data_IF_491162445815
#
_entry.id   IF_491162445815
#
_cell.length_a   1.000
_cell.length_b   1.000
_cell.length_c   1.000
_cell.angle_alpha   90.00
_cell.angle_beta   90.00
_cell.angle_gamma   90.00
#
_symmetry.space_group_name_H-M   'P 1'
#
loop_
_entity.id
_entity.type
_entity.pdbx_description
1 polymer ?
#
# COMPACT_ATOMS: atom_id res chain seq x y z
N UNK A 1 -28.98 -12.72 -40.88
CA UNK A 1 -29.47 -11.72 -40.16
C UNK A 1 -28.19 -10.39 -40.87
N UNK A 2 -29.35 -9.22 -41.56
CA UNK A 2 -28.45 -7.91 -42.55
C UNK A 2 -28.31 -7.33 -41.21
N UNK A 3 -27.16 -6.70 -40.39
CA UNK A 3 -27.01 -5.76 -39.75
C UNK A 3 -27.53 -4.14 -40.06
N UNK A 4 -27.30 -3.98 -41.45
CA UNK A 4 -28.04 -2.42 -41.74
C UNK A 4 -29.39 -2.85 -42.98
N UNK A 5 -29.82 -1.66 -43.06
CA UNK A 5 -30.88 -1.94 -44.26
C UNK A 5 -31.16 -0.12 -44.71
N UNK A 6 -31.24 -0.34 -46.56
CA UNK A 6 -30.84 0.93 -46.95
C UNK A 6 -32.20 0.93 -47.62
N UNK A 7 -33.02 2.24 -47.33
CA UNK A 7 -34.71 2.37 -47.82
C UNK A 7 -34.04 2.67 -49.16
N UNK A 8 -34.63 2.48 -49.92
CA UNK A 8 -35.05 2.22 -51.49
C UNK A 8 -35.53 4.00 -52.14
N UNK A 9 -36.05 4.57 -51.79
CA UNK A 9 -36.41 5.98 -52.61
C UNK A 9 -36.35 7.27 -51.49
N UNK A 10 -35.69 6.88 -49.92
CA UNK A 10 -35.16 7.64 -49.25
C UNK A 10 -33.71 7.83 -49.33
N UNK A 11 -33.12 6.74 -49.15
CA UNK A 11 -31.77 6.72 -49.03
C UNK A 11 -31.82 6.80 -47.36
N UNK A 12 -32.64 6.23 -46.47
CA UNK A 12 -32.39 6.23 -44.95
C UNK A 12 -31.58 4.99 -44.44
N UNK A 13 -31.01 4.72 -43.97
CA UNK A 13 -29.80 4.49 -43.79
C UNK A 13 -30.32 3.63 -41.83
N UNK A 14 -30.90 2.61 -41.58
CA UNK A 14 -31.40 2.52 -40.57
C UNK A 14 -30.46 0.78 -40.05
N UNK A 15 -30.40 0.63 -38.50
CA UNK A 15 -30.08 -0.38 -38.36
C UNK A 15 -31.14 -1.99 -37.82
N UNK A 16 -30.61 -3.04 -37.83
CA UNK A 16 -32.00 -4.26 -38.05
C UNK A 16 -31.90 -4.81 -36.61
N UNK A 17 -30.78 -4.79 -36.18
CA UNK A 17 -30.64 -5.34 -34.89
C UNK A 17 -29.58 -4.70 -34.10
N UNK A 18 -29.65 -4.88 -32.42
CA UNK A 18 -28.75 -4.53 -31.30
C UNK A 18 -27.64 -5.35 -31.19
N UNK A 19 -27.16 -5.94 -32.19
CA UNK A 19 -26.03 -6.62 -32.34
C UNK A 19 -24.54 -6.05 -32.59
N UNK A 20 -24.70 -4.76 -32.46
CA UNK A 20 -23.31 -4.10 -32.54
C UNK A 20 -22.57 -4.24 -30.96
N UNK A 21 -21.08 -4.42 -31.08
CA UNK A 21 -20.52 -4.67 -30.12
C UNK A 21 -18.84 -4.07 -30.66
N UNK A 22 -18.65 -3.17 -29.68
CA UNK A 22 -17.43 -2.44 -30.45
C UNK A 22 -15.83 -3.40 -30.37
N UNK A 23 -16.21 -4.14 -29.13
CA UNK A 23 -15.04 -5.56 -28.63
C UNK A 23 -14.66 -6.31 -30.04
N UNK A 24 -16.33 -6.45 -30.66
CA UNK A 24 -15.82 -7.39 -31.82
C UNK A 24 -15.50 -6.75 -33.36
N UNK A 25 -16.68 -5.50 -33.74
CA UNK A 25 -16.34 -4.92 -34.61
C UNK A 25 -16.31 -3.08 -34.69
N UNK A 26 -15.84 -2.78 -34.32
CA UNK A 26 -15.30 -1.20 -34.57
C UNK A 26 -15.88 -0.21 -35.19
N UNK A 27 -15.83 -0.68 -36.41
CA UNK A 27 -15.86 0.31 -37.94
C UNK A 27 -16.77 -0.71 -39.21
N UNK A 28 -17.79 -0.26 -39.78
CA UNK A 28 -18.36 -0.39 -40.92
C UNK A 28 -18.41 0.39 -42.32
N UNK A 29 -17.58 -0.66 -43.16
CA UNK A 29 -17.56 0.09 -44.63
C UNK A 29 -18.16 -0.36 -45.32
N UNK A 30 -19.41 0.60 -46.05
CA UNK A 30 -20.71 0.38 -46.59
C UNK A 30 -20.49 1.24 -48.04
N UNK A 31 -20.55 -0.22 -49.22
CA UNK A 31 -20.67 0.49 -50.41
C UNK A 31 -22.09 0.44 -50.82
N UNK A 32 -22.23 1.68 -51.27
CA UNK A 32 -23.72 2.09 -51.60
C UNK A 32 -23.88 2.56 -52.97
N UNK A 33 -24.97 1.78 -53.88
CA UNK A 33 -25.12 2.64 -55.71
C UNK A 33 -26.25 2.89 -55.28
N UNK A 34 -26.29 4.04 -56.45
CA UNK A 34 -27.50 4.88 -57.17
C UNK A 34 -27.84 4.64 -58.37
N UNK A 35 -28.96 4.47 -58.88
CA UNK A 35 -29.19 3.63 -59.87
C UNK A 35 -30.54 4.62 -60.36
N UNK A 36 -30.34 4.95 -62.03
CA UNK A 36 -31.88 5.89 -62.30
C UNK A 36 -32.56 4.57 -62.83
N UNK A 37 -33.72 5.03 -63.56
CA UNK A 37 -34.37 4.46 -64.05
C UNK A 37 -35.29 2.99 -63.08
N UNK A 38 -35.65 3.49 -61.97
CA UNK A 38 -36.02 2.71 -60.94
C UNK A 38 -35.06 1.57 -60.95
N UNK A 39 -33.79 1.46 -60.69
CA UNK A 39 -33.06 0.68 -60.99
C UNK A 39 -33.09 -0.22 -61.78
N UNK A 40 -33.25 -0.16 -63.07
CA UNK A 40 -33.59 -0.68 -63.86
C UNK A 40 -32.40 -1.85 -64.89
N UNK A 41 -32.31 -2.05 -65.54
CA UNK A 41 -30.84 -2.86 -65.68
C UNK A 41 -30.06 -1.93 -66.83
N UNK A 42 -30.64 -1.07 -68.10
CA UNK A 42 -30.08 0.14 -68.62
C UNK A 42 -29.72 1.91 -68.22
N UNK A 43 -30.04 1.60 -66.45
CA UNK A 43 -30.18 2.90 -65.77
C UNK A 43 -28.62 2.60 -65.23
N UNK A 44 -28.05 4.35 -65.47
CA UNK A 44 -26.54 4.50 -64.88
C UNK A 44 -26.98 4.80 -63.58
N UNK A 45 -25.23 4.25 -63.08
CA UNK A 45 -25.28 4.08 -61.49
C UNK A 45 -24.44 4.98 -61.45
N UNK A 46 -24.15 5.53 -59.79
CA UNK A 46 -22.80 6.25 -59.09
C UNK A 46 -22.98 4.99 -57.74
N UNK A 47 -21.80 4.74 -57.62
CA UNK A 47 -21.32 4.40 -55.90
C UNK A 47 -20.58 5.44 -54.99
N UNK A 48 -20.77 5.29 -53.98
CA UNK A 48 -20.65 5.48 -52.89
C UNK A 48 -20.01 5.08 -51.78
N UNK A 49 -19.10 5.55 -50.85
CA UNK A 49 -18.89 4.43 -49.33
C UNK A 49 -19.42 5.40 -47.96
N UNK A 50 -19.76 4.82 -47.16
CA UNK A 50 -20.58 4.99 -46.00
C UNK A 50 -19.78 4.37 -45.17
N UNK A 51 -18.90 5.46 -44.30
CA UNK A 51 -18.25 4.62 -43.16
C UNK A 51 -19.01 4.55 -41.91
N UNK A 52 -19.59 4.12 -41.03
CA UNK A 52 -20.00 3.88 -39.96
C UNK A 52 -19.30 3.58 -38.78
N UNK A 53 -18.69 4.14 -37.54
CA UNK A 53 -18.23 3.92 -36.19
C UNK A 53 -18.83 3.22 -35.53
N UNK A 54 -18.89 2.55 -34.80
CA UNK A 54 -19.21 2.34 -33.61
C UNK A 54 -19.00 2.75 -32.12
N UNK A 55 -19.70 3.66 -31.61
CA UNK A 55 -19.18 4.08 -30.44
C UNK A 55 -19.01 2.96 -29.37
N UNK A 56 -18.10 3.34 -28.12
CA UNK A 56 -17.60 1.90 -27.24
C UNK A 56 -18.89 2.88 -26.19
N UNK A 57 -19.21 1.85 -25.46
CA UNK A 57 -20.26 1.31 -24.10
C UNK A 57 -19.26 0.76 -23.15
N UNK A 58 -19.50 1.53 -21.94
CA UNK A 58 -18.77 0.53 -20.49
C UNK A 58 -18.92 -0.83 -20.48
N UNK A 59 -19.01 -2.08 -21.34
CA UNK A 59 -19.98 -3.36 -20.86
C UNK A 59 -19.32 -4.06 -20.66
N UNK A 60 -17.97 -3.73 -20.57
CA UNK A 60 -16.98 -4.51 -19.83
C UNK A 60 -16.25 -4.14 -18.66
N UNK A 61 -16.18 -4.87 -17.33
CA UNK A 61 -15.46 -4.41 -16.42
C UNK A 61 -14.08 -5.08 -16.01
N UNK A 62 -13.11 -4.24 -15.43
CA UNK A 62 -11.79 -4.25 -15.51
C UNK A 62 -11.77 -5.53 -14.52
N UNK A 63 -10.81 -7.07 -15.09
CA UNK A 63 -10.78 -8.16 -14.36
C UNK A 63 -9.20 -8.23 -13.84
N UNK A 64 -8.49 -8.53 -12.70
CA UNK A 64 -7.45 -8.81 -12.33
C UNK A 64 -6.64 -10.18 -12.71
N UNK A 65 -5.41 -9.94 -13.42
CA UNK A 65 -5.23 -10.73 -14.25
C UNK A 65 -4.54 -12.17 -13.37
N UNK A 66 -4.85 -11.52 -11.96
CA UNK A 66 -4.53 -13.20 -10.71
C UNK A 66 -5.41 -12.84 -9.63
N UNK A 67 -5.60 -13.63 -9.13
CA UNK A 67 -6.48 -14.11 -7.63
C UNK A 67 -5.75 -13.28 -6.63
N UNK A 68 -4.71 -13.76 -6.77
CA UNK A 68 -3.36 -13.51 -5.43
C UNK A 68 -2.29 -13.04 -5.95
N UNK A 69 -2.05 -11.54 -5.01
CA UNK A 69 -0.38 -11.02 -5.45
C UNK A 69 0.76 -11.27 -4.54
N UNK A 70 1.28 -10.52 -4.51
CA UNK A 70 2.47 -10.86 -3.08
C UNK A 70 3.66 -9.69 -2.96
N UNK A 71 3.72 -9.31 -2.24
CA UNK A 71 4.73 -7.67 -2.23
C UNK A 71 5.18 -8.26 -1.24
N UNK A 72 6.71 -7.62 -0.73
CA UNK A 72 7.65 -7.01 0.68
C UNK A 72 7.62 -6.16 0.69
N UNK A 73 8.08 -5.48 1.38
CA UNK A 73 8.81 -3.89 2.05
C UNK A 73 9.17 -4.50 3.44
N UNK A 74 10.36 -3.48 3.32
CA UNK A 74 11.10 -3.24 4.82
C UNK A 74 10.06 -2.54 5.94
N UNK A 75 10.31 -2.79 7.09
CA UNK A 75 9.15 -1.83 7.94
C UNK A 75 10.11 -0.27 7.90
N UNK A 76 9.43 0.46 8.78
CA UNK A 76 9.53 1.67 8.52
C UNK A 76 9.41 2.10 7.87
N UNK A 77 9.27 2.30 6.51
CA UNK A 77 9.66 2.39 5.09
C UNK A 77 8.04 3.45 5.13
N UNK A 78 8.14 4.37 4.44
CA UNK A 78 6.75 5.30 3.64
C UNK A 78 6.43 5.52 2.26
N UNK A 79 5.67 5.93 2.24
CA UNK A 79 5.59 5.74 0.44
C UNK A 79 6.43 5.30 -0.63
N UNK A 80 6.60 3.82 0.12
CA UNK A 80 7.27 3.03 -1.08
C UNK A 80 6.41 2.00 -1.78
N UNK A 81 6.33 1.81 -2.92
CA UNK A 81 5.48 0.59 -3.51
C UNK A 81 5.87 -0.77 -3.17
N UNK A 82 4.79 -1.57 -2.70
CA UNK A 82 4.68 -3.09 -2.58
C UNK A 82 4.79 -3.65 -4.00
N UNK A 83 3.73 -3.75 -4.72
CA UNK A 83 3.80 -4.14 -5.80
C UNK A 83 3.02 -3.11 -6.98
N UNK A 84 2.43 -4.00 -8.05
CA UNK A 84 1.58 -3.45 -9.27
C UNK A 84 0.81 -4.43 -9.53
N UNK A 85 -0.58 -4.05 -9.66
CA UNK A 85 -1.98 -4.80 -10.40
C UNK A 85 -1.81 -4.65 -11.31
N UNK A 86 -2.07 -5.70 -12.29
CA UNK A 86 -2.56 -5.63 -13.58
C UNK A 86 -4.00 -5.95 -13.62
N UNK A 87 -4.80 -5.37 -14.48
CA UNK A 87 -6.26 -5.85 -14.65
C UNK A 87 -5.76 -5.44 -16.04
N UNK A 88 -7.08 -6.18 -16.85
CA UNK A 88 -7.69 -6.14 -18.22
C UNK A 88 -8.81 -5.76 -18.39
N UNK A 89 -9.20 -4.82 -19.41
CA UNK A 89 -10.37 -4.40 -19.68
C UNK A 89 -10.15 -4.42 -21.51
N UNK A 90 -11.44 -4.80 -21.82
CA UNK A 90 -12.10 -4.65 -23.26
C UNK A 90 -12.21 -3.31 -24.01
N UNK A 91 -12.70 -2.56 -23.00
CA UNK A 91 -13.35 -1.21 -23.36
C UNK A 91 -12.34 -0.21 -24.07
N UNK A 92 -12.63 0.64 -24.87
CA UNK A 92 -11.80 1.40 -25.71
C UNK A 92 -11.04 2.32 -24.91
N UNK A 93 -9.61 2.26 -24.98
CA UNK A 93 -8.19 2.70 -24.33
C UNK A 93 -8.33 4.20 -23.61
N UNK A 94 -7.99 4.82 -22.84
CA UNK A 94 -8.35 6.50 -22.36
C UNK A 94 -9.35 6.46 -22.64
N UNK A 95 -10.23 5.57 -22.48
CA UNK A 95 -11.99 6.50 -22.34
C UNK A 95 -12.10 5.98 -21.00
N UNK A 96 -13.17 6.96 -19.84
CA UNK A 96 -13.49 6.04 -18.89
C UNK A 96 -14.28 4.60 -18.36
N UNK A 97 -14.90 4.54 -19.37
CA UNK A 97 -14.86 3.05 -19.86
C UNK A 97 -13.80 2.25 -19.17
N UNK A 98 -12.56 2.40 -19.94
CA UNK A 98 -10.98 1.56 -19.66
C UNK A 98 -10.71 2.03 -18.16
N UNK A 99 -10.76 2.74 -17.88
CA UNK A 99 -9.98 4.28 -16.56
C UNK A 99 -10.30 3.17 -15.54
N UNK A 100 -9.54 2.26 -14.85
CA UNK A 100 -9.29 1.50 -13.78
C UNK A 100 -9.34 2.39 -12.47
N UNK A 101 -9.82 1.75 -11.86
CA UNK A 101 -10.21 2.68 -10.46
C UNK A 101 -10.40 1.64 -9.02
N UNK A 102 -8.76 1.73 -8.13
CA UNK A 102 -9.21 0.04 -7.33
C UNK A 102 -9.12 0.72 -5.53
N UNK A 103 -9.56 -0.21 -5.22
CA UNK A 103 -10.47 0.35 -3.65
C UNK A 103 -9.39 -0.97 -2.68
N UNK A 104 -9.21 -0.56 -1.78
CA UNK A 104 -8.86 -1.46 -0.36
C UNK A 104 -9.49 -1.68 0.11
N UNK A 105 -10.54 -2.83 0.49
CA UNK A 105 -11.48 -2.85 0.74
C UNK A 105 -11.68 -3.78 2.28
N UNK A 106 -10.83 -4.33 2.56
CA UNK A 106 -10.21 -4.74 3.88
C UNK A 106 -9.07 -4.89 4.31
N UNK A 107 -8.18 -5.30 5.49
CA UNK A 107 -6.86 -5.82 5.98
C UNK A 107 -6.02 -4.20 6.26
N UNK A 108 -6.86 -3.50 6.09
CA UNK A 108 -6.02 -2.03 6.31
C UNK A 108 -6.57 -0.83 7.31
N UNK A 109 -7.36 -1.88 8.35
CA UNK A 109 -7.84 -0.56 9.17
C UNK A 109 -6.92 0.67 9.51
N UNK A 110 -5.81 0.19 10.02
CA UNK A 110 -4.87 1.06 10.72
C UNK A 110 -3.79 2.58 9.35
N UNK A 111 -4.76 2.22 7.84
CA UNK A 111 -4.34 2.91 6.78
C UNK A 111 -3.28 3.00 6.17
N UNK A 112 -2.47 1.72 7.01
CA UNK A 112 -0.92 2.05 6.48
C UNK A 112 -0.86 1.61 5.14
N UNK A 113 -1.53 0.93 4.25
CA UNK A 113 -1.69 0.96 2.53
C UNK A 113 -2.46 1.79 2.39
N UNK A 114 -1.68 2.52 1.04
CA UNK A 114 -2.61 3.35 -0.33
C UNK A 114 -2.69 2.18 -1.71
N UNK A 115 -3.30 2.55 -2.23
CA UNK A 115 -3.39 2.51 -3.98
C UNK A 115 -3.97 3.35 -4.88
N UNK A 116 -3.26 3.36 -6.08
CA UNK A 116 -3.54 4.30 -6.74
C UNK A 116 -2.83 4.04 -8.04
N UNK A 117 -3.89 3.96 -8.93
CA UNK A 117 -4.24 3.82 -10.44
C UNK A 117 -2.66 4.61 -11.36
N UNK A 118 -1.70 4.18 -12.04
CA UNK A 118 -1.04 4.63 -13.02
C UNK A 118 -1.80 4.91 -14.35
N UNK A 119 -2.08 6.37 -14.53
CA UNK A 119 -2.54 6.53 -15.74
C UNK A 119 -1.77 5.86 -17.16
N UNK A 120 -0.87 5.67 -17.41
CA UNK A 120 -0.06 5.13 -18.47
C UNK A 120 -0.51 3.72 -18.60
N UNK A 121 -0.76 3.15 -17.82
CA UNK A 121 -0.49 1.61 -17.86
C UNK A 121 -1.91 0.96 -17.66
N UNK A 122 -2.50 1.48 -17.01
CA UNK A 122 -4.13 1.19 -15.80
C UNK A 122 -3.72 0.25 -14.87
N UNK A 123 -2.28 0.17 -14.40
CA UNK A 123 -2.51 -0.54 -12.97
C UNK A 123 -2.15 -0.15 -12.20
N UNK A 124 -2.59 -0.80 -10.94
CA UNK A 124 -2.98 -0.14 -9.82
C UNK A 124 -1.56 -0.63 -8.88
N UNK A 125 -1.09 0.62 -8.36
CA UNK A 125 -0.06 0.40 -7.76
C UNK A 125 -0.09 0.81 -6.32
N UNK A 126 0.09 -0.51 -5.64
CA UNK A 126 -0.28 -0.62 -3.79
C UNK A 126 1.02 -0.21 -3.38
N UNK A 127 1.05 0.90 -2.49
CA UNK A 127 2.45 1.49 -1.41
C UNK A 127 2.20 2.01 -0.11
N UNK A 128 3.18 1.71 0.71
CA UNK A 128 2.95 2.00 2.31
C UNK A 128 2.57 3.54 2.28
N UNK A 129 1.41 3.87 3.11
CA UNK A 129 1.26 5.03 3.78
C UNK A 129 2.04 5.66 5.16
N UNK A 130 2.00 4.33 6.24
CA UNK A 130 2.62 4.84 7.29
C UNK A 130 3.72 3.54 7.64
N UNK A 131 4.83 4.19 8.54
CA UNK A 131 5.82 2.99 8.88
C UNK A 131 4.54 1.32 9.01
N UNK A 132 5.44 0.71 9.12
CA UNK A 132 4.78 -0.72 9.14
C UNK A 132 5.98 -1.08 10.34
N UNK A 133 5.47 -1.90 10.98
CA UNK A 133 6.33 -2.76 12.57
C UNK A 133 6.24 -4.34 12.19
N UNK A 134 7.32 -4.88 12.17
CA UNK A 134 7.37 -6.36 12.09
C UNK A 134 7.27 -6.73 12.99
N UNK A 135 7.46 -6.28 14.35
CA UNK A 135 7.42 -6.81 15.72
C UNK A 135 5.85 -7.40 16.32
N UNK A 136 5.00 -6.28 15.33
CA UNK A 136 3.97 -6.12 15.57
C UNK A 136 2.77 -7.14 14.49
N UNK A 137 3.60 -6.79 13.29
CA UNK A 137 2.86 -7.85 12.42
C UNK A 137 3.28 -8.33 11.18
N UNK A 138 4.42 -9.41 11.32
CA UNK A 138 4.86 -9.47 10.56
C UNK A 138 4.71 -9.73 9.06
N UNK A 139 2.80 -9.87 8.99
CA UNK A 139 2.46 -9.70 7.66
C UNK A 139 1.29 -9.44 7.81
N UNK A 140 0.76 -8.85 6.19
CA UNK A 140 -0.43 -8.54 6.13
C UNK A 140 -1.21 -8.96 4.99
N UNK A 141 -3.02 -8.85 5.18
CA UNK A 141 -3.44 -9.43 3.43
C UNK A 141 -4.53 -8.45 3.50
N UNK A 142 -4.58 -8.36 2.39
CA UNK A 142 -5.59 -6.70 1.73
C UNK A 142 -6.41 -7.60 0.68
N UNK A 143 -7.83 -7.12 0.99
CA UNK A 143 -8.50 -7.48 0.01
C UNK A 143 -8.21 -6.20 -1.31
N UNK A 144 -8.71 -6.12 -2.53
CA UNK A 144 -9.13 -5.20 -3.46
C UNK A 144 -10.00 -5.25 -4.53
N UNK A 145 -10.29 -4.47 -4.52
CA UNK A 145 -11.54 -4.27 -5.66
C UNK A 145 -11.08 -3.62 -6.83
N UNK A 146 -11.37 -3.89 -7.77
CA UNK A 146 -11.35 -2.77 -8.92
C UNK A 146 -12.49 -2.56 -10.24
N UNK A 147 -12.71 -1.43 -10.17
CA UNK A 147 -14.17 -0.75 -11.09
C UNK A 147 -13.52 -0.16 -12.47
N UNK A 148 -14.18 0.62 -12.99
CA UNK A 148 -14.10 1.03 -13.91
C UNK A 148 -14.97 2.82 -13.78
N UNK A 149 -13.80 3.78 -14.04
CA UNK A 149 -14.21 5.57 -13.62
C UNK A 149 -15.95 5.56 -13.78
N UNK A 150 -16.12 4.68 -15.25
CA UNK A 150 -17.71 4.91 -15.76
C UNK A 150 -18.37 3.92 -15.20
N UNK A 151 -19.80 4.21 -14.55
CA UNK A 151 -20.68 3.15 -14.34
C UNK A 151 -21.20 2.00 -15.61
N UNK A 152 -21.01 0.56 -14.68
CA UNK A 152 -21.10 -0.65 -15.72
C UNK A 152 -22.68 -0.44 -16.63
N UNK A 153 -22.57 -0.80 -17.73
CA UNK A 153 -23.55 -0.32 -18.36
C UNK A 153 -24.28 -2.29 -18.82
N UNK A 154 -24.43 -2.84 -18.04
CA UNK A 154 -24.94 -4.47 -18.54
C UNK A 154 -26.29 -4.22 -19.09
N UNK A 155 -26.12 -4.89 -20.30
CA UNK A 155 -27.41 -5.59 -20.61
C UNK A 155 -28.69 -6.55 -19.58
N UNK A 156 -29.25 -6.07 -18.88
CA UNK A 156 -29.59 -6.69 -18.09
C UNK A 156 -29.40 -6.66 -16.09
N UNK A 157 -30.30 -6.97 -15.76
CA UNK A 157 -30.70 -7.30 -13.97
C UNK A 157 -29.59 -8.00 -13.01
N UNK A 158 -28.50 -7.88 -13.65
CA UNK A 158 -27.88 -8.59 -12.81
C UNK A 158 -26.99 -7.55 -12.07
N UNK A 159 -26.42 -7.09 -10.76
CA UNK A 159 -25.64 -6.65 -10.56
C UNK A 159 -24.07 -6.62 -11.15
N UNK A 160 -23.10 -5.94 -11.11
CA UNK A 160 -22.07 -5.86 -11.65
C UNK A 160 -21.13 -7.02 -10.67
N UNK A 161 -20.45 -8.17 -10.87
CA UNK A 161 -19.60 -8.89 -10.39
C UNK A 161 -18.53 -7.97 -9.89
N UNK A 162 -18.88 -6.90 -9.00
CA UNK A 162 -17.14 -6.82 -8.92
C UNK A 162 -15.88 -7.33 -8.96
N UNK A 163 -14.60 -7.43 -9.48
CA UNK A 163 -13.11 -8.04 -9.83
C UNK A 163 -12.52 -7.66 -8.38
N UNK A 164 -12.08 -8.95 -7.81
CA UNK A 164 -11.70 -9.07 -6.19
C UNK A 164 -10.60 -10.06 -6.79
N UNK A 165 -9.56 -9.57 -5.86
CA UNK A 165 -8.13 -9.88 -5.72
C UNK A 165 -7.87 -10.21 -4.07
N UNK A 166 -6.65 -10.76 -3.62
CA UNK A 166 -5.93 -10.64 -2.17
C UNK A 166 -4.26 -10.56 -2.35
N UNK A 167 -3.96 -9.52 -2.21
CA UNK A 167 -2.40 -8.92 -1.65
C UNK A 167 -1.96 -9.62 -0.12
N UNK A 168 -0.87 -10.76 -0.22
CA UNK A 168 0.26 -11.09 1.21
C UNK A 168 1.36 -9.67 0.65
N UNK A 169 1.30 -9.42 1.69
CA UNK A 169 2.55 -8.20 2.22
C UNK A 169 3.69 -8.94 3.01
N UNK A 170 4.12 -9.78 2.72
CA UNK A 170 5.44 -9.82 3.79
C UNK A 170 6.28 -8.59 4.85
N UNK A 171 5.99 -8.24 5.84
CA UNK A 171 6.99 -7.41 6.13
C UNK A 171 8.43 -8.21 6.25
N UNK A 172 9.71 -7.26 6.10
CA UNK A 172 11.15 -7.54 6.30
C UNK A 172 11.24 -6.89 7.77
N UNK A 173 11.90 -7.84 8.43
CA UNK A 173 12.66 -7.01 9.67
C UNK A 173 13.61 -6.19 9.86
N UNK A 174 14.12 -5.06 10.41
CA UNK A 174 15.09 -4.10 10.30
C UNK A 174 15.51 -4.04 11.42
N UNK A 175 16.83 -4.49 12.07
CA UNK A 175 17.47 -4.76 13.60
C UNK A 175 17.23 -2.83 13.70
N UNK A 176 16.41 -3.03 15.01
CA UNK A 176 16.35 -1.71 15.79
C UNK A 176 16.94 -1.94 17.15
N UNK A 177 17.20 -0.78 18.16
CA UNK A 177 17.92 -0.53 19.34
C UNK A 177 17.50 -1.13 19.79
N UNK A 178 17.53 -1.49 21.52
CA UNK A 178 17.35 -2.24 22.35
C UNK A 178 16.71 -0.99 23.41
N UNK A 179 15.62 -1.40 23.91
CA UNK A 179 14.65 -0.20 24.59
C UNK A 179 14.31 -0.58 25.70
N UNK A 180 14.79 0.40 26.97
CA UNK A 180 14.35 0.03 28.13
C UNK A 180 13.08 0.06 28.63
N UNK A 181 12.73 -1.19 29.67
CA UNK A 181 11.09 -0.74 30.30
C UNK A 181 11.38 -0.66 31.74
N UNK A 182 10.31 0.64 32.39
CA UNK A 182 9.81 1.39 31.59
C UNK A 182 10.77 2.25 31.00
N UNK A 183 10.55 3.04 29.95
CA UNK A 183 11.36 4.12 29.06
C UNK A 183 12.22 5.16 30.09
N UNK A 184 11.23 5.56 30.79
CA UNK A 184 11.28 6.48 32.24
C UNK A 184 11.31 6.06 33.55
N UNK A 185 12.08 6.04 34.43
CA UNK A 185 11.75 5.42 35.96
C UNK A 185 12.04 6.87 37.27
N UNK A 186 11.03 6.67 37.75
CA UNK A 186 11.09 7.90 39.12
C UNK A 186 11.24 6.73 40.26
N UNK A 187 12.07 6.95 40.94
CA UNK A 187 12.83 6.28 42.20
C UNK A 187 12.15 7.04 43.18
N UNK A 188 11.63 6.41 44.41
CA UNK A 188 10.90 7.44 45.93
C UNK A 188 11.72 8.12 46.20
N UNK A 189 11.68 8.80 46.91
CA UNK A 189 12.82 9.72 47.99
C UNK A 189 13.95 9.07 48.85
N UNK A 190 14.77 8.98 48.79
CA UNK A 190 15.83 8.31 49.15
C UNK A 190 16.32 9.20 50.37
N UNK A 191 17.34 8.36 51.57
CA UNK A 191 18.06 9.16 52.94
C UNK A 191 19.32 9.47 51.79
N UNK A 192 19.80 10.56 52.40
CA UNK A 192 21.24 10.84 52.13
C UNK A 192 22.33 10.20 53.28
N UNK A 193 21.74 9.69 53.94
CA UNK A 193 22.23 8.32 54.48
C UNK A 193 22.49 7.13 54.37
N UNK A 194 22.08 6.71 52.80
CA UNK A 194 22.12 5.45 52.63
C UNK A 194 23.48 4.77 52.34
N UNK A 195 24.16 3.99 52.64
CA UNK A 195 25.19 3.70 52.43
C UNK A 195 25.73 3.14 50.90
N UNK A 196 27.18 3.57 51.13
CA UNK A 196 27.55 2.32 49.80
C UNK A 196 26.94 1.23 49.46
N UNK A 197 26.61 1.08 47.93
CA UNK A 197 26.43 -0.13 47.89
C UNK A 197 25.07 -0.73 48.26
N UNK A 198 23.99 0.48 48.42
CA UNK A 198 22.87 0.08 48.65
C UNK A 198 21.54 0.14 47.23
N UNK A 199 20.96 -0.92 47.26
CA UNK A 199 20.46 -0.93 46.09
C UNK A 199 19.02 0.02 45.61
N UNK A 200 19.46 0.69 44.77
CA UNK A 200 18.40 1.81 44.28
C UNK A 200 17.14 1.34 43.48
N UNK A 201 17.79 0.57 42.52
CA UNK A 201 17.11 0.21 41.53
C UNK A 201 17.35 -1.29 40.35
N UNK A 202 16.35 -1.82 39.52
CA UNK A 202 16.94 -3.28 38.71
C UNK A 202 16.40 -2.13 37.13
N UNK A 203 16.97 -1.79 36.51
CA UNK A 203 16.95 -1.51 34.96
C UNK A 203 16.52 -2.59 34.55
N UNK A 204 15.20 -2.99 33.43
CA UNK A 204 15.64 -3.80 32.54
C UNK A 204 15.47 -3.12 31.20
N UNK A 205 16.02 -3.77 30.21
CA UNK A 205 15.77 -3.52 28.51
C UNK A 205 15.41 -5.14 27.88
N UNK A 206 14.74 -4.36 26.41
CA UNK A 206 15.02 -5.29 25.83
C UNK A 206 15.22 -5.10 24.36
N UNK A 207 15.31 -5.98 23.41
CA UNK A 207 15.40 -5.60 21.79
C UNK A 207 14.17 -5.78 21.60
N UNK A 208 13.24 -5.74 20.62
CA UNK A 208 12.41 -5.29 19.66
C UNK A 208 12.39 -6.97 18.50
N UNK A 209 13.39 -6.90 18.28
CA UNK A 209 13.99 -7.47 17.37
C UNK A 209 13.65 -9.31 17.14
N UNK A 210 12.42 -9.35 16.50
CA UNK A 210 11.66 -11.30 16.56
C UNK A 210 12.74 -12.18 16.81
N UNK A 211 13.50 -12.12 15.87
CA UNK A 211 14.96 -13.14 15.98
C UNK A 211 16.64 -12.85 16.09
N UNK A 212 16.36 -11.74 17.36
CA UNK A 212 17.74 -11.63 17.81
C UNK A 212 17.89 -12.15 19.34
N UNK A 213 18.87 -13.09 19.56
CA UNK A 213 19.42 -12.91 21.12
C UNK A 213 20.81 -12.44 21.40
N UNK A 214 20.44 -10.75 21.12
CA UNK A 214 21.53 -10.26 21.23
C UNK A 214 21.55 -9.74 22.79
N UNK A 215 22.97 -9.99 23.06
CA UNK A 215 23.77 -9.65 24.77
C UNK A 215 23.37 -8.23 25.15
N UNK A 216 22.21 -7.86 25.66
CA UNK A 216 21.80 -6.43 26.30
C UNK A 216 23.42 -5.98 27.00
N UNK A 217 23.94 -4.95 27.08
CA UNK A 217 25.00 -4.64 27.83
C UNK A 217 24.72 -3.17 28.53
N UNK A 218 24.44 -3.22 30.08
CA UNK A 218 23.80 -1.38 30.82
C UNK A 218 24.84 -1.12 30.88
N UNK A 219 25.21 0.49 30.56
CA UNK A 219 26.00 1.25 31.05
C UNK A 219 25.71 2.36 31.39
N UNK A 220 26.73 2.75 32.25
CA UNK A 220 26.16 4.27 33.21
C UNK A 220 26.55 5.22 32.21
N UNK A 221 25.73 5.89 31.78
CA UNK A 221 25.70 7.52 30.95
C UNK A 221 26.11 8.63 31.83
N UNK A 222 25.59 9.41 32.05
CA UNK A 222 25.64 10.80 33.24
C UNK A 222 25.05 10.20 34.21
N UNK A 223 26.32 10.52 35.27
CA UNK A 223 26.02 10.96 36.65
C UNK A 223 26.93 12.09 36.77
N UNK A 224 26.32 13.24 37.17
CA UNK A 224 26.64 14.71 37.78
C UNK A 224 27.83 14.39 39.15
N UNK A 225 26.88 13.72 39.76
CA UNK A 225 28.38 13.47 41.22
C UNK A 225 28.63 12.38 41.54
N UNK A 226 28.98 11.26 40.38
CA UNK A 226 29.43 9.95 40.63
C UNK A 226 28.60 9.35 41.67
N UNK A 227 27.55 9.32 42.12
CA UNK A 227 26.98 8.80 43.47
C UNK A 227 26.54 7.37 43.11
N UNK A 228 26.60 6.69 41.58
CA UNK A 228 25.81 5.67 41.36
C UNK A 228 27.07 4.68 40.64
N UNK A 229 26.74 3.72 40.40
CA UNK A 229 27.28 2.17 40.00
C UNK A 229 25.85 1.31 39.29
N UNK A 230 26.17 1.08 38.33
CA UNK A 230 25.49 0.10 37.62
C UNK A 230 26.09 -1.20 36.93
N UNK A 231 25.53 -2.16 37.57
CA UNK A 231 25.91 -3.32 37.89
C UNK A 231 25.52 -4.14 35.83
N UNK A 232 26.48 -4.96 35.55
CA UNK A 232 25.89 -5.52 34.22
C UNK A 232 24.83 -6.41 34.19
N UNK A 233 24.43 -6.47 35.34
CA UNK A 233 22.68 -7.19 35.57
C UNK A 233 21.43 -6.09 35.34
N UNK A 234 21.65 -4.60 35.38
CA UNK A 234 20.68 -4.03 35.25
C UNK A 234 20.45 -3.27 36.82
N UNK A 235 21.57 -3.58 37.63
CA UNK A 235 21.26 -3.50 39.27
C UNK A 235 22.18 -1.60 39.34
N UNK A 236 20.96 -1.00 39.89
CA UNK A 236 21.68 0.43 40.51
C UNK A 236 22.11 0.08 42.01
N UNK A 237 23.30 1.06 42.11
CA UNK A 237 23.45 0.36 43.87
C UNK A 237 24.28 1.96 43.62
N UNK A 238 24.31 2.56 45.13
CA UNK A 238 24.71 3.87 45.26
C UNK A 238 26.60 3.90 45.58
N UNK A 239 27.91 4.60 44.85
CA UNK A 239 28.28 4.16 44.64
C UNK A 239 29.46 5.26 46.26
N UNK A 240 28.76 6.04 46.57
CA UNK A 240 29.15 6.90 47.89
C UNK A 240 27.95 7.25 48.42
N UNK A 241 28.04 8.39 49.78
CA UNK A 241 26.84 8.53 50.35
C UNK A 241 26.00 9.70 49.22
N UNK A 242 24.68 9.87 49.59
CA UNK A 242 23.93 10.66 48.87
C UNK A 242 24.57 12.10 49.26
N UNK A 243 24.29 12.89 48.82
CA UNK A 243 24.33 14.37 49.75
C UNK A 243 23.64 15.42 48.90
N UNK A 244 22.34 15.50 49.51
CA UNK A 244 21.18 16.63 49.05
C UNK A 244 21.52 17.93 49.30
N UNK A 245 22.90 18.40 49.74
CA UNK A 245 22.93 19.91 49.68
C UNK A 245 24.42 20.30 48.58
N UNK A 246 24.48 18.60 48.01
CA UNK A 246 25.13 18.81 46.83
C UNK A 246 24.46 19.65 45.66
N UNK A 247 25.34 20.50 44.74
CA UNK A 247 25.56 21.64 43.62
C UNK A 247 24.48 20.57 42.37
N UNK A 248 24.56 19.54 42.45
CA UNK A 248 23.93 18.20 41.51
C UNK A 248 22.24 18.04 41.38
N UNK A 249 21.92 18.73 42.82
CA UNK A 249 20.75 18.34 43.23
C UNK A 249 19.93 19.70 42.94
N UNK A 250 18.71 19.68 42.18
CA UNK A 250 18.21 20.57 41.41
C UNK A 250 16.60 20.54 41.81
N UNK A 251 15.56 21.10 42.55
CA UNK A 251 14.43 20.73 42.34
C UNK A 251 14.20 19.81 43.28
N UNK A 252 14.78 19.60 44.21
CA UNK A 252 15.09 17.82 45.21
C UNK A 252 15.13 16.50 44.60
N UNK A 253 15.47 16.66 43.12
CA UNK A 253 15.76 16.09 42.18
C UNK A 253 17.55 15.95 42.07
N UNK A 254 17.61 14.38 41.66
CA UNK A 254 19.22 14.31 41.20
C UNK A 254 18.76 13.09 39.98
N UNK A 255 19.31 13.59 38.72
CA UNK A 255 19.08 13.05 37.47
C UNK A 255 20.32 12.19 37.24
N UNK A 256 20.64 10.96 36.86
CA UNK A 256 21.38 10.21 36.05
C UNK A 256 20.66 9.79 34.85
N UNK A 257 21.60 9.56 33.80
CA UNK A 257 21.31 8.58 32.58
C UNK A 257 22.18 7.28 32.58
N UNK A 258 21.14 6.06 31.81
CA UNK A 258 21.67 5.31 31.62
C UNK A 258 21.49 4.87 30.27
N UNK A 259 22.79 4.21 29.33
CA UNK A 259 22.27 3.93 28.42
C UNK A 259 21.87 1.80 28.16
N UNK A 260 21.54 1.04 27.13
CA UNK A 260 21.72 -0.30 27.21
C UNK A 260 21.87 -0.04 25.20
N UNK A 261 23.03 -1.07 25.24
CA UNK A 261 23.92 -1.17 23.98
C UNK A 261 23.44 -2.73 23.78
N UNK A 262 22.74 -3.51 22.53
CA UNK A 262 23.48 -4.33 22.17
C UNK A 262 24.90 -4.82 21.61
N UNK A 263 25.23 -6.03 21.41
CA UNK A 263 26.56 -6.64 20.35
C UNK A 263 26.74 -6.43 18.93
N UNK A 264 25.35 -5.37 18.39
CA UNK A 264 25.22 -5.04 17.10
C UNK A 264 25.57 -5.60 16.60
N UNK A 265 24.55 -6.53 15.60
CA UNK A 265 24.41 -7.59 14.75
C UNK A 265 24.21 -6.42 13.37
N UNK A 266 25.27 -6.69 12.58
CA UNK A 266 24.96 -5.92 11.38
C UNK A 266 24.47 -6.62 10.18
N UNK A 267 23.22 -6.43 9.82
CA UNK A 267 22.42 -6.75 9.12
C UNK A 267 22.93 -7.10 7.33
N UNK A 268 23.56 -7.94 6.95
CA UNK A 268 23.89 -8.03 5.61
C UNK A 268 23.49 -6.83 4.78
N UNK A 269 22.41 -5.96 4.61
CA UNK A 269 21.36 -5.50 3.51
C UNK A 269 22.01 -3.70 3.67
N UNK A 270 22.69 -3.28 4.64
CA UNK A 270 22.98 -1.86 5.42
C UNK A 270 23.80 -1.29 4.50
N UNK A 271 24.61 -2.02 3.72
CA UNK A 271 25.44 -1.70 3.20
C UNK A 271 25.10 -1.51 1.31
N UNK A 272 24.25 -0.31 1.21
CA UNK A 272 24.16 0.12 0.15
C UNK A 272 22.88 1.17 -0.05
N UNK A 273 22.84 2.26 0.81
CA UNK A 273 22.51 3.81 0.01
C UNK A 273 22.58 4.58 0.95
N UNK A 274 24.10 5.77 0.24
CA UNK A 274 24.22 6.92 0.11
C UNK A 274 24.78 7.41 1.44
#
# INVERSE_FOLDING_TARGET
ATLFALHRTTGWLTTNTNAFDRETVDEYNLTVQATDCDGQSYGLSSTTYILVSISDINDNSPEFVSAEYSGAVWENTVNVTVVWLTVRDRDAHGTAAWHAVYTITRGNDDGAFGVRTDTQSNEGVVFTSKGLDFESAPRRALELTVQNAAPLLTPGTQLPSLSQCTLHVSISDLNEPPVFRPHFMVLPPHSEGLPPGSSLANLTATDPDANHTQMLRFVLGQDPASWLVLLATGEVLTQVLLDRESPHVFNDSYVATALVVDDGNQDPGHLKHS
#
